data_IF_092064233883
#
_entry.id   IF_092064233883
#
_cell.length_a   1.000
_cell.length_b   1.000
_cell.length_c   1.000
_cell.angle_alpha   90.00
_cell.angle_beta   90.00
_cell.angle_gamma   90.00
#
_symmetry.space_group_name_H-M   'P 1'
#
loop_
_entity.id
_entity.type
_entity.pdbx_description
1 polymer ?
#
# COMPACT_ATOMS: atom_id res chain seq x y z
N UNK A 1 8.51 17.91 18.45
CA UNK A 1 8.69 17.26 16.59
C UNK A 1 8.97 15.95 16.84
N UNK A 2 8.49 14.73 16.93
CA UNK A 2 9.05 13.49 16.74
C UNK A 2 9.64 13.08 15.66
N UNK A 3 11.20 12.41 16.12
CA UNK A 3 12.32 12.75 14.70
C UNK A 3 12.01 11.35 13.96
N UNK A 4 11.16 11.23 12.80
CA UNK A 4 11.16 9.79 12.06
C UNK A 4 12.37 9.24 12.23
N UNK A 5 12.33 7.75 12.06
CA UNK A 5 13.57 7.01 11.59
C UNK A 5 13.93 7.01 10.13
N UNK A 6 15.26 7.23 10.16
CA UNK A 6 15.19 7.06 8.75
C UNK A 6 15.31 5.72 7.57
N UNK A 7 14.87 4.76 8.77
CA UNK A 7 14.64 3.70 8.18
C UNK A 7 14.10 2.96 9.19
N UNK A 8 12.90 1.91 8.53
CA UNK A 8 11.89 1.42 9.42
C UNK A 8 12.50 -0.29 9.02
N UNK A 9 12.42 -0.89 10.05
CA UNK A 9 12.67 -2.78 9.57
C UNK A 9 11.93 -3.55 10.85
N UNK A 10 11.56 -4.49 9.70
CA UNK A 10 10.39 -4.51 10.94
C UNK A 10 10.14 -6.28 10.27
N UNK A 11 10.08 -7.46 10.80
CA UNK A 11 9.94 -8.73 10.96
C UNK A 11 8.48 -9.37 10.88
N UNK A 12 7.56 -9.34 10.00
CA UNK A 12 6.25 -9.74 9.75
C UNK A 12 5.91 -11.01 10.00
N UNK A 13 6.95 -12.28 9.69
CA UNK A 13 6.83 -14.00 10.17
C UNK A 13 5.59 -13.99 11.01
N UNK A 14 5.16 -13.28 12.43
CA UNK A 14 3.78 -13.04 12.84
C UNK A 14 2.67 -12.55 12.57
N UNK A 15 2.77 -11.85 11.74
CA UNK A 15 1.68 -10.79 11.22
C UNK A 15 2.15 -10.50 9.75
N UNK A 16 2.12 -11.40 8.73
CA UNK A 16 2.32 -10.95 7.38
C UNK A 16 1.21 -9.92 6.62
N UNK A 17 0.26 -10.45 7.48
CA UNK A 17 -1.40 -9.66 7.00
C UNK A 17 -1.02 -8.07 6.87
N UNK A 18 -0.31 -7.39 7.72
CA UNK A 18 -0.48 -5.83 8.42
C UNK A 18 0.72 -5.31 7.60
N UNK A 19 1.95 -6.63 6.57
CA UNK A 19 3.19 -5.76 6.10
C UNK A 19 2.70 -5.07 4.79
N UNK A 20 1.75 -5.29 4.63
CA UNK A 20 1.43 -4.22 2.72
C UNK A 20 1.13 -2.94 3.58
N UNK A 21 -0.01 -3.42 4.39
CA UNK A 21 -0.17 -1.47 4.45
C UNK A 21 0.43 -0.75 5.38
N UNK A 22 1.73 -1.25 6.24
CA UNK A 22 2.80 -0.56 6.72
C UNK A 22 4.09 -0.60 5.21
N UNK A 23 4.12 -1.37 4.66
CA UNK A 23 4.65 -0.75 3.42
C UNK A 23 4.26 0.44 2.96
N UNK A 24 2.89 0.42 2.43
CA UNK A 24 2.00 1.69 1.94
C UNK A 24 2.35 2.78 2.47
N UNK A 25 2.40 2.45 4.07
CA UNK A 25 2.52 4.27 5.03
C UNK A 25 3.81 4.32 5.15
N UNK A 26 4.90 3.45 4.86
CA UNK A 26 6.48 4.23 5.01
C UNK A 26 6.31 4.74 3.45
N UNK A 27 6.13 4.13 2.55
CA UNK A 27 6.02 5.02 0.78
C UNK A 27 5.63 6.56 1.23
N UNK A 28 4.24 6.35 1.37
CA UNK A 28 3.45 7.38 1.83
C UNK A 28 4.38 8.59 2.63
N UNK A 29 4.92 8.37 3.91
CA UNK A 29 5.64 8.78 4.59
C UNK A 29 7.13 9.14 4.40
N UNK A 30 7.70 8.61 2.85
CA UNK A 30 9.00 8.67 2.71
C UNK A 30 10.14 8.46 3.28
N UNK A 31 9.53 7.44 4.43
CA UNK A 31 10.66 6.63 4.92
C UNK A 31 11.14 5.43 4.15
N UNK A 32 12.26 5.22 4.07
CA UNK A 32 12.73 3.86 3.69
C UNK A 32 12.64 2.83 4.44
N UNK A 33 11.88 1.71 4.23
CA UNK A 33 11.86 -0.18 4.65
C UNK A 33 12.29 -1.07 4.39
N UNK A 34 12.57 -1.65 5.54
CA UNK A 34 13.25 -3.15 5.14
C UNK A 34 12.28 -4.31 5.90
N UNK A 35 11.29 -4.87 5.25
CA UNK A 35 10.38 -5.48 5.74
C UNK A 35 10.51 -6.97 5.30
N UNK A 36 11.02 -7.98 6.73
CA UNK A 36 11.15 -10.03 6.51
C UNK A 36 10.11 -10.50 6.71
N UNK A 37 9.89 -12.16 6.39
CA UNK A 37 9.14 -12.72 7.17
C UNK A 37 8.02 -12.73 6.21
N UNK A 38 7.88 -12.34 4.64
CA UNK A 38 6.75 -12.02 3.55
C UNK A 38 6.78 -13.17 2.84
N UNK A 39 7.63 -14.26 3.23
CA UNK A 39 7.47 -15.75 2.01
C UNK A 39 5.45 -15.57 2.19
N UNK A 40 4.74 -15.36 2.78
CA UNK A 40 3.24 -16.34 2.70
C UNK A 40 2.59 -14.89 2.19
N UNK A 41 2.98 -13.71 1.92
CA UNK A 41 2.41 -12.95 0.92
C UNK A 41 2.63 -12.88 -0.66
N UNK A 42 3.38 -13.74 -0.83
CA UNK A 42 3.45 -13.98 -2.59
C UNK A 42 2.67 -15.43 -2.96
N UNK A 43 1.64 -15.90 -1.91
CA UNK A 43 0.89 -17.19 -2.33
C UNK A 43 -0.76 -16.79 -1.81
N UNK A 44 -0.83 -15.54 -1.71
CA UNK A 44 -1.94 -14.96 -1.09
C UNK A 44 -3.07 -14.78 -2.38
N UNK A 45 -4.07 -13.93 -2.35
CA UNK A 45 -5.10 -13.98 -3.53
C UNK A 45 -4.31 -13.31 -4.81
N UNK A 46 -3.72 -12.65 -4.78
CA UNK A 46 -2.47 -12.28 -5.35
C UNK A 46 -0.55 -12.47 -4.88
N UNK A 47 0.12 -12.66 -5.43
CA UNK A 47 1.40 -12.50 -5.28
C UNK A 47 1.50 -10.55 -4.75
N UNK A 48 0.89 -10.65 -3.66
CA UNK A 48 0.58 -9.00 -2.83
C UNK A 48 2.19 -8.36 -2.98
N UNK A 49 3.21 -9.29 -2.84
CA UNK A 49 4.73 -8.56 -2.78
C UNK A 49 5.03 -7.69 -4.49
N UNK A 50 4.63 -8.19 -5.39
CA UNK A 50 4.37 -7.88 -6.69
C UNK A 50 3.46 -7.39 -7.10
N UNK A 51 2.28 -7.21 -6.65
CA UNK A 51 1.34 -5.97 -6.92
C UNK A 51 1.67 -4.81 -6.46
N UNK A 52 2.05 -5.31 -4.81
CA UNK A 52 2.81 -3.89 -4.45
C UNK A 52 4.00 -2.66 -4.55
N UNK A 53 4.87 -3.48 -5.45
CA UNK A 53 5.84 -3.29 -6.55
C UNK A 53 5.38 -2.41 -7.37
N UNK A 54 4.26 -3.03 -7.82
CA UNK A 54 3.98 -2.47 -9.47
C UNK A 54 2.82 -1.40 -8.55
N UNK A 55 2.27 -1.39 -7.57
CA UNK A 55 1.66 -0.09 -7.88
C UNK A 55 1.90 1.55 -7.47
N UNK A 56 3.40 0.88 -6.14
CA UNK A 56 4.24 1.85 -5.49
C UNK A 56 5.54 2.72 -6.94
N UNK A 57 5.44 1.76 -7.77
CA UNK A 57 6.01 2.16 -8.54
C UNK A 57 5.79 3.46 -9.86
N UNK A 58 4.29 3.48 -9.39
CA UNK A 58 3.82 4.20 -10.29
C UNK A 58 3.52 5.89 -9.43
N UNK A 59 3.98 6.16 -8.03
CA UNK A 59 4.46 6.97 -7.35
C UNK A 59 5.92 7.10 -7.75
N UNK A 60 6.65 6.59 -8.27
CA UNK A 60 8.71 6.71 -8.25
C UNK A 60 9.05 6.03 -6.90
N UNK A 61 8.14 5.10 -6.70
CA UNK A 61 8.71 4.42 -5.31
C UNK A 61 9.76 3.20 -5.56
N UNK A 62 10.41 2.85 -5.51
CA UNK A 62 11.28 1.57 -6.16
C UNK A 62 11.21 0.84 -4.90
N UNK A 63 11.33 -0.37 -4.98
CA UNK A 63 11.33 -1.62 -4.50
C UNK A 63 12.41 -2.85 -4.84
N UNK A 64 12.89 -3.52 -3.93
CA UNK A 64 14.11 -4.78 -4.46
C UNK A 64 13.61 -5.92 -3.21
N UNK A 65 13.24 -6.97 -3.62
CA UNK A 65 13.24 -8.18 -3.07
C UNK A 65 14.49 -9.12 -3.41
N UNK A 66 14.78 -9.42 -2.12
CA UNK A 66 16.10 -10.01 -1.08
C UNK A 66 15.34 -11.33 -1.15
N UNK A 67 15.67 -12.50 -2.36
CA UNK A 67 15.26 -13.62 -2.22
C UNK A 67 13.52 -13.71 -2.14
N UNK A 68 12.47 -14.51 -0.77
CA UNK A 68 11.18 -14.61 -1.36
C UNK A 68 10.45 -13.99 0.08
N UNK A 69 11.13 -13.36 0.99
CA UNK A 69 11.33 -13.48 2.43
C UNK A 69 11.55 -11.89 3.02
N UNK A 70 12.30 -10.60 1.74
CA UNK A 70 12.42 -9.53 2.12
C UNK A 70 12.25 -8.71 0.68
N UNK A 71 11.34 -7.63 1.23
CA UNK A 71 11.41 -6.63 0.65
C UNK A 71 11.97 -5.32 1.24
N UNK A 72 12.56 -4.68 0.69
CA UNK A 72 13.16 -2.60 0.34
C UNK A 72 12.46 -1.95 -0.61
N UNK A 73 12.00 -0.80 0.60
CA UNK A 73 11.48 0.31 -0.06
C UNK A 73 12.11 1.77 -0.15
N UNK A 74 12.44 2.03 -1.06
CA UNK A 74 13.02 3.26 -1.66
C UNK A 74 12.24 4.10 -1.64
N UNK A 75 11.55 5.34 -0.72
CA UNK A 75 10.87 6.20 -0.97
C UNK A 75 11.04 7.86 -0.95
N UNK A 76 12.62 7.66 -0.47
CA UNK A 76 13.23 9.03 -1.73
C UNK A 76 12.78 9.79 -2.81
N UNK A 77 12.35 8.91 -3.70
CA UNK A 77 12.16 9.20 -5.25
C UNK A 77 10.44 9.35 -5.07
N UNK A 78 9.94 9.29 -3.93
CA UNK A 78 8.41 9.24 -4.12
C UNK A 78 7.94 10.69 -4.87
N UNK A 79 7.04 10.68 -5.51
CA UNK A 79 6.47 11.89 -6.51
C UNK A 79 4.91 10.88 -6.72
N UNK A 80 4.54 12.26 -5.63
CA UNK A 80 3.44 12.81 -5.77
C UNK A 80 2.68 13.73 -6.23
N UNK A 81 2.88 14.37 -6.63
CA UNK A 81 2.84 15.41 -8.19
C UNK A 81 1.44 14.73 -8.46
N UNK A 82 1.65 13.37 -9.08
CA UNK A 82 1.29 13.07 -10.55
C UNK A 82 -0.22 12.92 -9.89
N UNK A 83 -1.30 13.44 -10.96
CA UNK A 83 -2.79 13.42 -11.03
C UNK A 83 -2.94 12.15 -11.67
N UNK A 84 -4.52 11.21 -11.46
CA UNK A 84 -4.74 10.13 -11.80
C UNK A 84 -4.19 8.76 -11.70
N UNK A 85 -3.37 8.77 -10.70
CA UNK A 85 -3.13 7.40 -10.43
C UNK A 85 -4.25 6.33 -10.23
N UNK A 86 -4.30 5.25 -10.92
CA UNK A 86 -5.08 4.52 -11.38
C UNK A 86 -4.60 3.27 -10.09
N UNK A 87 -4.96 2.56 -9.15
CA UNK A 87 -4.63 1.73 -8.35
C UNK A 87 -4.94 -0.14 -8.46
N UNK A 88 -4.56 -0.78 -9.34
CA UNK A 88 -5.10 -2.01 -9.42
C UNK A 88 -5.22 -2.77 -8.25
N UNK A 89 -6.40 -3.87 -8.07
CA UNK A 89 -6.68 -4.64 -6.83
C UNK A 89 -6.04 -5.71 -6.72
N UNK A 90 -6.17 -6.30 -8.32
CA UNK A 90 -5.96 -7.75 -8.42
C UNK A 90 -6.84 -8.78 -7.56
N UNK A 91 -8.03 -8.24 -7.71
CA UNK A 91 -8.84 -9.17 -6.67
C UNK A 91 -8.88 -9.15 -5.12
N UNK A 92 -7.87 -8.57 -4.44
CA UNK A 92 -7.30 -8.29 -3.43
C UNK A 92 -8.01 -7.42 -2.33
N UNK A 93 -9.01 -7.69 -1.78
CA UNK A 93 -9.46 -6.67 -1.07
C UNK A 93 -7.87 -5.71 0.01
N UNK A 94 -7.08 -6.13 -0.18
CA UNK A 94 -6.12 -5.39 1.01
C UNK A 94 -5.62 -4.55 0.16
N UNK A 95 -5.25 -5.07 -1.20
CA UNK A 95 -4.47 -3.64 -2.05
C UNK A 95 -5.28 -2.57 -2.30
N UNK A 96 -6.55 -2.60 -2.10
CA UNK A 96 -7.84 -1.61 -1.75
C UNK A 96 -7.55 -0.51 -1.16
N UNK A 97 -7.64 -1.55 0.37
CA UNK A 97 -7.34 -0.97 1.53
C UNK A 97 -5.90 -0.04 1.93
N UNK A 98 -5.15 -1.20 1.78
CA UNK A 98 -3.48 -0.13 1.95
C UNK A 98 -3.58 0.52 1.20
N UNK A 99 -4.02 1.00 0.08
CA UNK A 99 -4.07 2.21 -0.77
C UNK A 99 -4.98 3.25 -0.64
N UNK A 100 -6.02 2.91 -0.38
CA UNK A 100 -7.05 3.91 -0.17
C UNK A 100 -6.83 5.01 0.51
N UNK A 101 -5.94 4.87 1.91
CA UNK A 101 -6.19 5.90 2.70
C UNK A 101 -4.70 7.12 1.68
N UNK A 102 -4.00 6.19 0.77
CA UNK A 102 -3.39 7.47 0.05
C UNK A 102 -4.09 8.90 -0.30
N UNK A 103 -4.88 8.64 -0.68
CA UNK A 103 -5.98 9.67 -1.38
C UNK A 103 -5.86 10.74 -0.12
N UNK A 104 -5.58 11.25 1.13
CA UNK A 104 -5.27 12.40 1.89
C UNK A 104 -3.88 12.65 0.99
N UNK A 105 -2.66 12.42 0.39
CA UNK A 105 -1.80 12.80 0.27
C UNK A 105 -1.83 13.47 -1.33
N UNK A 106 -2.66 12.73 -2.03
CA UNK A 106 -3.11 12.88 -3.48
C UNK A 106 -4.30 12.58 -3.80
N UNK A 107 -5.12 13.58 -3.99
CA UNK A 107 -6.08 14.32 -4.54
C UNK A 107 -6.31 13.42 -6.07
N UNK A 108 -7.60 12.56 -6.04
CA UNK A 108 -8.01 12.10 -7.27
C UNK A 108 -7.19 10.45 -7.70
N UNK A 109 -6.73 9.78 -6.14
CA UNK A 109 -6.68 8.57 -6.53
C UNK A 109 -7.68 7.60 -7.04
N UNK A 110 -7.55 7.05 -7.96
CA UNK A 110 -8.73 5.64 -8.46
C UNK A 110 -8.10 4.73 -7.78
N UNK A 111 -8.91 3.77 -7.35
CA UNK A 111 -9.23 2.32 -7.02
C UNK A 111 -9.93 1.58 -7.81
N UNK A 112 -9.06 0.66 -9.06
CA UNK A 112 -10.13 -0.20 -9.48
C UNK A 112 -10.68 -1.55 -8.85
N UNK A 113 -11.93 -1.57 -9.24
CA UNK A 113 -12.96 -2.66 -8.75
C UNK A 113 -13.20 -2.41 -7.43
N UNK A 114 -13.66 -1.69 -6.57
CA UNK A 114 -13.80 -0.91 -5.52
C UNK A 114 -14.39 -1.98 -4.37
N UNK A 115 -15.29 -2.65 -5.12
CA UNK A 115 -15.89 -3.72 -4.50
C UNK A 115 -15.28 -4.96 -3.88
N UNK A 116 -14.27 -4.79 -4.49
CA UNK A 116 -13.51 -6.40 -3.49
C UNK A 116 -13.08 -6.61 -2.00
N UNK A 117 -13.17 -4.94 -1.74
CA UNK A 117 -13.62 -5.03 0.27
C UNK A 117 -14.43 -5.88 0.39
N UNK A 118 -15.44 -6.02 0.39
CA UNK A 118 -16.79 -6.58 0.69
C UNK A 118 -16.62 -7.86 1.17
N UNK A 119 -15.18 -8.38 0.50
CA UNK A 119 -14.96 -9.54 1.42
C UNK A 119 -14.79 -9.95 2.78
N UNK A 120 -14.00 -8.67 3.54
CA UNK A 120 -13.76 -8.39 4.32
C UNK A 120 -14.29 -7.04 5.46
N UNK A 121 -14.45 -6.44 4.88
CA UNK A 121 -15.25 -4.79 5.10
C UNK A 121 -16.51 -4.13 3.89
N UNK A 122 -17.29 -4.48 4.07
CA UNK A 122 -18.37 -4.30 3.44
C UNK A 122 -18.66 -2.42 3.38
N UNK A 123 -18.63 -1.69 4.51
CA UNK A 123 -18.57 -0.66 5.07
C UNK A 123 -17.69 0.14 4.61
N UNK A 124 -16.79 -0.41 4.18
CA UNK A 124 -15.12 0.53 4.23
C UNK A 124 -15.02 1.81 3.26
N UNK A 125 -15.90 1.72 2.35
CA UNK A 125 -16.00 3.13 1.40
C UNK A 125 -16.93 4.63 2.27
N UNK A 126 -17.74 3.87 2.68
CA UNK A 126 -19.01 4.78 3.55
C UNK A 126 -18.40 5.02 5.03
N UNK A 127 -17.34 4.15 5.55
CA UNK A 127 -16.74 4.30 6.55
C UNK A 127 -15.47 6.16 6.54
N UNK A 128 -14.71 5.35 5.21
CA UNK A 128 -13.53 6.37 4.81
C UNK A 128 -14.74 7.54 4.50
N UNK A 129 -15.63 7.83 4.23
CA UNK A 129 -16.76 9.04 3.45
C UNK A 129 -16.45 10.00 5.25
N UNK A 130 -16.68 8.68 6.76
CA UNK A 130 -16.87 9.44 7.94
C UNK A 130 -15.98 10.25 8.39
N UNK A 131 -14.18 9.50 7.80
CA UNK A 131 -13.74 10.48 8.15
C UNK A 131 -12.52 11.32 7.16
N UNK A 132 -13.83 12.03 6.28
CA UNK A 132 -13.67 13.12 5.36
C UNK A 132 -12.67 12.72 4.01
N UNK A 133 -12.68 11.66 3.34
CA UNK A 133 -12.99 11.62 2.05
C UNK A 133 -13.79 11.51 1.60
N UNK A 134 -13.83 12.30 0.58
CA UNK A 134 -14.45 12.48 -0.86
C UNK A 134 -14.49 10.95 -1.94
N UNK A 135 -15.34 10.39 -1.43
CA UNK A 135 -15.22 9.14 -2.65
C UNK A 135 -16.89 9.14 -3.61
N UNK A 136 -16.23 9.22 -4.86
CA UNK A 136 -16.73 9.27 -6.40
C UNK A 136 -16.40 7.82 -7.33
N UNK A 137 -17.79 7.14 -7.67
CA UNK A 137 -17.27 6.60 -8.80
C UNK A 137 -16.81 7.40 -10.17
N UNK A 138 -16.11 6.86 -10.69
CA UNK A 138 -15.56 7.41 -11.86
C UNK A 138 -15.81 6.96 -13.15
#
# INVERSE_FOLDING_TARGET
SAMQPETFSYDFSDCPDIAQTLAVVCAAKKVKAELTGLKTLRVKETDRILALQNELLKFNIRTETEGNEKLRIFSETADFAKAGIEIETYEDHRMAMSFAPLAFLYPNLIIKEPKVVEKSYPSFWEDLKMFGFEVKEV
#
